data_IF_771155063838
#
_entry.id   IF_771155063838
#
_cell.length_a   1.000
_cell.length_b   1.000
_cell.length_c   1.000
_cell.angle_alpha   90.00
_cell.angle_beta   90.00
_cell.angle_gamma   90.00
#
_symmetry.space_group_name_H-M   'P 1'
#
loop_
_entity.id
_entity.type
_entity.pdbx_description
1 polymer ?
#
# COMPACT_ATOMS: atom_id res chain seq x y z
N UNK A 1 62.29 39.55 -89.78
CA UNK A 1 61.51 38.34 -88.92
C UNK A 1 60.68 39.70 -88.20
N UNK A 2 59.19 38.86 -87.87
CA UNK A 2 58.31 39.63 -88.57
C UNK A 2 57.41 40.21 -87.44
N UNK A 3 56.60 41.30 -87.61
CA UNK A 3 55.60 42.11 -86.82
C UNK A 3 54.43 40.87 -85.98
N UNK A 4 53.97 40.51 -87.19
CA UNK A 4 53.01 39.11 -87.71
C UNK A 4 53.30 37.95 -86.48
N UNK A 5 54.80 37.77 -86.25
CA UNK A 5 54.92 36.55 -84.88
C UNK A 5 54.66 37.27 -83.88
N UNK A 6 54.55 38.46 -83.08
CA UNK A 6 54.30 39.36 -81.98
C UNK A 6 52.88 39.20 -82.41
N UNK A 7 52.33 39.47 -82.87
CA UNK A 7 50.74 39.89 -82.98
C UNK A 7 49.94 38.36 -82.29
N UNK A 8 50.53 37.20 -83.25
CA UNK A 8 50.16 36.28 -82.66
C UNK A 8 50.12 35.59 -81.19
N UNK A 9 51.32 36.16 -81.03
CA UNK A 9 51.81 35.65 -79.60
C UNK A 9 51.10 36.37 -78.09
N UNK A 10 50.37 37.78 -78.90
CA UNK A 10 50.10 38.44 -78.08
C UNK A 10 48.31 37.79 -77.86
N UNK A 11 48.18 37.92 -79.21
CA UNK A 11 46.61 37.27 -79.36
C UNK A 11 46.35 35.94 -78.51
N UNK A 12 47.12 34.77 -78.56
CA UNK A 12 47.18 33.56 -78.06
C UNK A 12 47.63 34.11 -76.27
N UNK A 13 48.12 34.91 -75.77
CA UNK A 13 48.69 35.06 -74.31
C UNK A 13 47.05 35.85 -74.17
N UNK A 14 45.91 36.55 -74.50
CA UNK A 14 44.85 37.02 -74.34
C UNK A 14 43.91 36.00 -74.25
N UNK A 15 43.89 35.13 -75.17
CA UNK A 15 42.78 33.40 -75.78
C UNK A 15 43.17 32.96 -74.05
N UNK A 16 44.29 32.47 -73.81
CA UNK A 16 44.61 31.96 -72.46
C UNK A 16 44.09 33.15 -71.22
N UNK A 17 44.38 34.32 -71.37
CA UNK A 17 43.87 35.12 -70.02
C UNK A 17 42.34 35.12 -70.01
N UNK A 18 41.79 34.87 -70.85
CA UNK A 18 40.40 34.84 -71.24
C UNK A 18 39.59 34.00 -70.91
N UNK A 19 40.02 32.37 -71.08
CA UNK A 19 40.28 31.31 -70.98
C UNK A 19 40.24 31.21 -69.24
N UNK A 20 41.15 32.10 -68.67
CA UNK A 20 41.48 31.60 -67.16
C UNK A 20 40.27 32.18 -66.79
N UNK A 21 39.94 33.69 -67.24
CA UNK A 21 38.90 34.49 -66.58
C UNK A 21 37.64 33.66 -66.54
N UNK A 22 37.23 32.91 -67.75
CA UNK A 22 36.20 32.39 -67.31
C UNK A 22 36.27 31.40 -66.54
N UNK A 23 37.16 30.47 -66.65
CA UNK A 23 37.28 29.29 -65.70
C UNK A 23 37.08 29.86 -64.45
N UNK A 24 37.78 30.78 -63.81
CA UNK A 24 38.07 31.44 -62.08
C UNK A 24 36.16 31.67 -61.98
N UNK A 25 35.44 32.64 -63.10
CA UNK A 25 33.85 32.70 -62.99
C UNK A 25 33.57 31.25 -62.23
N UNK A 26 33.84 30.49 -63.74
CA UNK A 26 32.83 29.53 -63.01
C UNK A 26 33.39 29.09 -62.04
N UNK A 27 34.54 28.69 -61.71
CA UNK A 27 35.10 28.27 -60.07
C UNK A 27 34.64 28.91 -59.31
N UNK A 28 34.20 30.33 -59.31
CA UNK A 28 33.76 31.12 -58.51
C UNK A 28 32.36 30.96 -58.16
N UNK A 29 31.50 30.81 -59.43
CA UNK A 29 29.97 30.30 -59.21
C UNK A 29 29.79 29.64 -58.51
N UNK A 30 30.82 27.96 -58.66
CA UNK A 30 30.83 26.93 -58.20
C UNK A 30 30.72 26.54 -57.05
N UNK A 31 31.59 27.93 -56.00
CA UNK A 31 31.73 28.11 -54.61
C UNK A 31 30.90 28.60 -54.49
N UNK A 32 30.32 29.66 -54.77
CA UNK A 32 28.88 30.26 -54.07
C UNK A 32 27.79 29.08 -53.98
N UNK A 33 27.37 28.12 -55.11
CA UNK A 33 26.79 27.18 -54.68
C UNK A 33 27.02 26.35 -54.07
N UNK A 34 28.17 25.86 -53.70
CA UNK A 34 28.89 24.67 -52.88
C UNK A 34 27.97 25.64 -51.37
N UNK A 35 28.55 26.69 -50.82
CA UNK A 35 28.14 27.35 -49.98
C UNK A 35 26.99 27.42 -49.60
N UNK A 36 25.76 27.98 -50.56
CA UNK A 36 24.83 27.78 -50.03
C UNK A 36 23.90 26.42 -49.68
N UNK A 37 24.70 25.39 -50.59
CA UNK A 37 24.40 24.29 -50.41
C UNK A 37 24.76 23.78 -49.07
N UNK A 38 25.87 23.64 -48.30
CA UNK A 38 26.27 23.67 -46.97
C UNK A 38 25.59 24.50 -45.53
N UNK A 39 25.52 25.85 -46.53
CA UNK A 39 24.29 26.61 -45.35
C UNK A 39 22.75 25.94 -45.25
N UNK A 40 22.60 25.10 -46.00
CA UNK A 40 21.06 24.31 -46.24
C UNK A 40 20.98 22.92 -45.65
N UNK A 41 22.20 22.24 -45.72
CA UNK A 41 22.59 21.24 -45.07
C UNK A 41 22.69 21.73 -43.11
N UNK A 42 23.27 22.92 -42.72
CA UNK A 42 23.75 23.41 -41.84
C UNK A 42 22.32 24.03 -41.30
N UNK A 43 21.24 24.41 -41.85
CA UNK A 43 19.95 24.28 -41.38
C UNK A 43 18.85 23.55 -40.99
N UNK A 44 19.15 22.45 -41.67
CA UNK A 44 18.80 21.38 -41.40
C UNK A 44 19.18 20.20 -40.78
N UNK A 45 20.18 20.69 -40.36
CA UNK A 45 21.02 19.74 -38.94
C UNK A 45 20.61 21.04 -37.33
N UNK A 46 20.24 21.72 -37.31
CA UNK A 46 19.96 22.48 -36.36
C UNK A 46 18.53 22.39 -35.94
N UNK A 47 17.40 22.21 -36.97
CA UNK A 47 16.08 21.59 -36.54
C UNK A 47 16.46 20.31 -36.19
N UNK A 48 17.39 19.37 -36.42
CA UNK A 48 17.18 17.87 -36.06
C UNK A 48 18.07 17.90 -34.87
N UNK A 49 19.04 18.88 -34.23
CA UNK A 49 19.50 18.88 -32.93
C UNK A 49 18.52 19.20 -31.99
N UNK A 50 17.45 20.32 -32.20
CA UNK A 50 16.46 21.17 -31.33
C UNK A 50 15.42 19.41 -31.39
N UNK A 51 15.40 18.47 -32.04
CA UNK A 51 14.19 17.39 -31.72
C UNK A 51 15.18 16.17 -30.91
N UNK A 52 16.46 16.20 -30.28
CA UNK A 52 16.85 15.60 -29.70
C UNK A 52 16.41 15.76 -27.72
N UNK A 53 16.38 16.63 -27.47
CA UNK A 53 15.90 17.34 -26.38
C UNK A 53 14.02 17.10 -26.14
N UNK A 54 13.26 17.09 -27.52
CA UNK A 54 12.09 16.51 -26.88
C UNK A 54 11.87 14.95 -27.02
N UNK A 55 12.44 14.40 -28.39
CA UNK A 55 12.55 13.02 -27.71
C UNK A 55 13.21 12.25 -26.24
N UNK A 56 14.03 13.11 -25.60
CA UNK A 56 14.38 12.23 -23.81
C UNK A 56 13.19 12.96 -23.45
N UNK A 57 13.29 14.37 -23.64
CA UNK A 57 10.99 14.75 -22.53
C UNK A 57 9.92 13.46 -22.53
N UNK A 58 9.97 12.98 -24.04
CA UNK A 58 9.01 11.97 -24.33
C UNK A 58 9.29 10.31 -23.84
N UNK A 59 10.92 10.14 -23.99
CA UNK A 59 11.01 8.67 -23.19
C UNK A 59 11.31 8.94 -21.87
N UNK A 60 11.64 10.32 -21.38
CA UNK A 60 11.44 10.49 -19.65
C UNK A 60 9.73 10.04 -19.11
N UNK A 61 8.86 10.80 -19.74
CA UNK A 61 7.39 10.43 -19.68
C UNK A 61 6.82 9.58 -19.86
N UNK A 62 7.39 8.77 -21.08
CA UNK A 62 6.93 6.73 -21.15
C UNK A 62 7.58 6.24 -20.21
N UNK A 63 8.50 6.28 -19.81
CA UNK A 63 9.14 5.71 -18.65
C UNK A 63 8.56 5.88 -17.57
N UNK A 64 8.19 6.94 -17.19
CA UNK A 64 7.04 7.55 -15.79
C UNK A 64 5.71 7.27 -16.36
N UNK A 65 5.44 7.10 -17.13
CA UNK A 65 3.82 6.35 -17.65
C UNK A 65 3.56 4.83 -17.12
N UNK A 66 4.90 3.73 -17.75
CA UNK A 66 5.05 2.48 -17.97
C UNK A 66 5.72 2.15 -16.64
N UNK A 67 6.20 2.75 -15.45
CA UNK A 67 6.05 2.45 -14.47
C UNK A 67 4.98 2.71 -13.39
N UNK A 68 4.23 3.76 -13.66
CA UNK A 68 2.76 4.12 -13.12
C UNK A 68 1.82 2.71 -13.74
N UNK A 69 2.18 2.22 -14.91
CA UNK A 69 1.28 1.22 -15.78
C UNK A 69 1.72 -0.57 -14.62
N UNK A 70 2.89 -0.29 -14.42
CA UNK A 70 3.44 -1.54 -13.68
C UNK A 70 2.68 -1.44 -12.24
N UNK A 71 3.40 -0.41 -11.49
CA UNK A 71 2.51 -0.42 -9.81
C UNK A 71 1.03 -0.70 -10.10
N UNK A 72 0.41 0.07 -11.37
CA UNK A 72 -1.55 -0.28 -11.74
C UNK A 72 -1.39 -1.96 -11.70
N UNK A 73 -0.50 -2.20 -12.38
CA UNK A 73 -1.17 -4.02 -12.65
C UNK A 73 -0.77 -4.60 -11.33
N UNK A 74 0.50 -4.11 -10.84
CA UNK A 74 0.85 -4.75 -9.51
C UNK A 74 -0.50 -5.04 -8.89
N UNK A 75 -0.80 -4.06 -8.64
CA UNK A 75 -2.10 -3.82 -7.49
C UNK A 75 -3.16 -4.89 -7.91
N UNK A 76 -3.64 -4.36 -9.50
CA UNK A 76 -4.86 -5.33 -9.71
C UNK A 76 -4.77 -6.56 -9.50
N UNK A 77 -3.61 -7.13 -9.48
CA UNK A 77 -2.76 -8.81 -9.42
C UNK A 77 -3.17 -9.13 -8.42
N UNK A 78 -2.86 -8.09 -7.00
CA UNK A 78 -2.65 -8.76 -5.60
C UNK A 78 -4.20 -8.30 -5.20
N UNK A 79 -5.41 -8.01 -5.81
CA UNK A 79 -6.51 -7.82 -5.73
C UNK A 79 -7.46 -8.96 -6.34
N UNK A 80 -6.55 -9.22 -7.20
CA UNK A 80 -7.34 -10.12 -7.78
C UNK A 80 -6.58 -11.60 -7.28
N UNK A 81 -5.79 -11.91 -6.94
CA UNK A 81 -5.30 -12.77 -5.84
C UNK A 81 -5.35 -13.05 -4.71
N UNK A 82 -6.29 -11.59 -4.22
CA UNK A 82 -6.79 -11.73 -2.95
C UNK A 82 -8.59 -12.52 -3.01
N UNK A 83 -9.16 -11.58 -4.10
CA UNK A 83 -10.11 -11.79 -4.60
C UNK A 83 -10.46 -13.58 -4.86
N UNK A 84 -9.75 -14.06 -5.46
CA UNK A 84 -9.62 -15.42 -6.28
C UNK A 84 -9.19 -16.24 -4.42
N UNK A 85 -8.27 -15.71 -3.67
CA UNK A 85 -8.07 -16.83 -2.89
C UNK A 85 -9.15 -16.78 -1.77
N UNK A 86 -9.57 -15.86 -1.59
CA UNK A 86 -11.40 -15.77 -0.74
C UNK A 86 -12.14 -16.39 -1.45
N UNK A 87 -11.97 -16.16 -2.76
CA UNK A 87 -13.30 -17.33 -3.44
C UNK A 87 -13.39 -18.79 -2.91
N UNK A 88 -11.39 -18.52 -3.17
CA UNK A 88 -11.05 -20.25 -3.54
C UNK A 88 -11.55 -20.89 -1.95
N UNK A 89 -11.51 -20.14 -0.56
CA UNK A 89 -11.79 -20.59 0.85
C UNK A 89 -10.21 -20.28 1.60
N UNK A 90 -9.37 -19.59 0.53
CA UNK A 90 -8.02 -19.55 1.29
C UNK A 90 -8.08 -18.64 1.57
N UNK A 91 -7.76 -18.05 2.62
CA UNK A 91 -7.59 -16.81 3.88
C UNK A 91 -6.19 -16.58 3.21
N UNK A 92 -6.10 -15.53 2.24
CA UNK A 92 -5.01 -14.36 2.21
C UNK A 92 -5.04 -13.37 3.32
N UNK A 93 -4.18 -12.63 3.71
CA UNK A 93 -4.43 -11.41 4.13
C UNK A 93 -5.01 -9.83 3.09
N UNK A 94 -5.39 -9.12 3.65
CA UNK A 94 -5.66 -8.07 2.65
C UNK A 94 -4.57 -6.83 2.69
N UNK A 95 -3.68 -6.78 2.05
CA UNK A 95 -2.43 -6.09 1.50
C UNK A 95 -2.80 -4.93 2.08
N UNK A 96 -2.21 -3.88 3.25
CA UNK A 96 -2.48 -2.75 3.94
C UNK A 96 -2.61 -1.75 3.00
N UNK A 97 -2.09 -1.57 2.20
CA UNK A 97 -2.55 -0.49 0.68
C UNK A 97 -3.70 -0.40 0.68
N UNK A 98 -4.17 -2.18 -0.14
CA UNK A 98 -5.65 -1.98 -0.08
C UNK A 98 -7.08 -1.68 0.63
N UNK A 99 -6.03 -2.28 2.29
CA UNK A 99 -6.82 -2.18 3.59
C UNK A 99 -7.01 -0.50 3.74
N UNK A 100 -6.17 0.27 3.19
CA UNK A 100 -6.72 1.63 3.50
C UNK A 100 -7.33 2.79 2.05
N UNK A 101 -7.51 1.97 1.27
CA UNK A 101 -8.27 2.72 0.26
C UNK A 101 -9.48 2.98 0.36
N UNK A 102 -9.90 4.21 0.07
CA UNK A 102 -11.26 4.49 0.57
C UNK A 102 -12.82 3.88 -0.07
N UNK A 103 -12.51 3.03 -1.04
CA UNK A 103 -13.90 2.66 -1.51
C UNK A 103 -13.79 0.99 -1.12
N UNK A 104 -12.77 0.41 -0.27
CA UNK A 104 -12.94 -0.73 0.36
C UNK A 104 -13.44 -0.60 2.11
N UNK A 105 -13.22 0.64 2.35
CA UNK A 105 -13.56 0.94 3.54
C UNK A 105 -15.33 1.36 3.46
N UNK A 106 -14.82 2.05 2.63
CA UNK A 106 -16.78 2.13 2.26
C UNK A 106 -17.44 0.78 2.36
N UNK A 107 -16.81 -0.03 1.78
CA UNK A 107 -17.36 -0.90 1.33
C UNK A 107 -17.78 -2.16 2.30
N UNK A 108 -16.80 -1.77 2.75
CA UNK A 108 -16.93 -2.73 4.66
C UNK A 108 -17.10 -2.42 5.62
N UNK A 109 -17.54 -1.12 5.65
CA UNK A 109 -18.84 -0.20 6.50
C UNK A 109 -20.02 -0.13 5.78
N UNK A 110 -20.73 -0.29 5.24
CA UNK A 110 -21.78 -0.87 4.36
C UNK A 110 -22.44 -2.00 4.25
N UNK A 111 -21.71 -2.73 4.78
CA UNK A 111 -21.72 -4.48 4.38
C UNK A 111 -22.66 -5.14 5.55
N UNK A 112 -24.15 -5.29 5.24
CA UNK A 112 -24.72 -6.34 6.09
C UNK A 112 -23.95 -7.54 7.20
N UNK A 113 -24.33 -7.41 7.85
CA UNK A 113 -24.26 -8.29 8.89
C UNK A 113 -24.71 -9.81 8.09
N UNK A 114 -22.87 -10.85 8.47
CA UNK A 114 -23.26 -12.77 7.97
C UNK A 114 -23.94 -13.39 8.51
N UNK A 115 -24.45 -14.61 8.07
CA UNK A 115 -25.53 -14.75 8.19
C UNK A 115 -25.37 -15.64 9.18
N UNK A 116 -23.90 -16.48 8.86
CA UNK A 116 -23.47 -17.45 9.76
C UNK A 116 -21.87 -17.56 9.69
N UNK A 117 -21.74 -16.68 11.42
CA UNK A 117 -20.20 -16.67 11.67
C UNK A 117 -19.21 -17.13 11.84
N UNK A 118 -18.21 -17.34 11.23
CA UNK A 118 -17.17 -18.42 11.57
C UNK A 118 -16.66 -18.32 13.14
N UNK A 119 -16.42 -17.02 13.19
CA UNK A 119 -15.53 -16.01 14.36
C UNK A 119 -16.25 -16.24 15.56
N UNK A 120 -15.67 -16.75 16.34
CA UNK A 120 -16.22 -16.76 17.75
C UNK A 120 -16.71 -15.56 18.09
N UNK A 121 -16.06 -14.77 17.85
CA UNK A 121 -16.14 -12.80 18.54
C UNK A 121 -17.10 -12.51 17.72
N UNK A 122 -17.41 -12.97 16.33
CA UNK A 122 -18.70 -12.43 16.18
C UNK A 122 -20.22 -13.01 16.41
N UNK A 123 -20.09 -14.58 16.54
CA UNK A 123 -21.08 -15.20 17.25
C UNK A 123 -21.53 -14.92 18.78
N UNK A 124 -20.67 -14.89 19.64
CA UNK A 124 -20.46 -13.83 21.06
C UNK A 124 -21.60 -12.38 20.52
N UNK A 125 -20.63 -11.44 19.78
CA UNK A 125 -21.36 -10.36 19.60
C UNK A 125 -22.90 -10.45 19.80
N UNK A 126 -23.36 -11.41 18.75
CA UNK A 126 -25.02 -11.24 18.48
C UNK A 126 -25.51 -11.57 19.54
N UNK A 127 -24.74 -12.40 20.65
CA UNK A 127 -25.85 -13.16 21.60
C UNK A 127 -26.34 -11.73 22.12
N UNK A 128 -25.30 -11.14 22.24
CA UNK A 128 -24.77 -9.90 23.91
C UNK A 128 -25.93 -8.27 22.98
N UNK A 129 -25.43 -8.22 21.30
CA UNK A 129 -26.38 -7.52 20.82
C UNK A 129 -27.86 -7.58 21.32
N UNK A 130 -28.41 -8.63 21.31
CA UNK A 130 -30.07 -9.30 21.55
C UNK A 130 -30.41 -8.45 22.77
N UNK A 131 -29.32 -8.63 23.86
CA UNK A 131 -29.60 -8.48 25.18
C UNK A 131 -29.49 -7.45 25.73
N UNK A 132 -28.55 -6.10 24.66
CA UNK A 132 -28.28 -5.15 25.33
C UNK A 132 -29.90 -4.00 24.64
N UNK A 133 -29.83 -2.93 25.45
CA UNK A 133 -31.25 -1.68 25.43
C UNK A 133 -30.01 -1.14 24.06
N UNK A 134 -31.44 -0.56 23.32
CA UNK A 134 -31.07 0.42 21.82
C UNK A 134 -30.09 1.27 22.46
N UNK A 135 -30.44 1.90 23.46
CA UNK A 135 -28.80 3.18 23.89
C UNK A 135 -27.81 2.90 24.13
N UNK A 136 -27.40 1.65 24.50
CA UNK A 136 -26.00 1.19 24.59
C UNK A 136 -25.59 0.38 23.13
N UNK A 137 -26.58 0.09 22.52
CA UNK A 137 -26.12 -0.28 21.06
C UNK A 137 -25.98 1.13 20.50
N UNK A 138 -26.21 1.96 20.63
CA UNK A 138 -26.26 3.00 19.71
C UNK A 138 -25.05 3.75 20.10
N UNK A 139 -24.29 3.85 21.80
CA UNK A 139 -23.11 4.31 22.03
C UNK A 139 -22.07 3.10 21.92
N UNK A 140 -22.26 1.89 22.07
CA UNK A 140 -21.05 0.89 20.88
C UNK A 140 -21.08 1.40 20.04
N UNK A 141 -22.14 0.96 19.07
CA UNK A 141 -22.20 1.66 17.16
C UNK A 141 -21.34 2.93 16.78
N UNK A 142 -21.56 3.93 17.95
CA UNK A 142 -20.53 5.31 17.90
C UNK A 142 -18.74 4.98 17.59
N UNK A 143 -18.38 3.97 18.59
CA UNK A 143 -17.19 3.89 18.92
C UNK A 143 -16.84 2.53 18.41
N UNK A 144 -17.05 2.03 17.73
CA UNK A 144 -16.80 0.93 16.40
C UNK A 144 -16.92 1.88 15.29
N UNK A 145 -17.32 3.19 14.83
CA UNK A 145 -16.69 3.94 13.87
C UNK A 145 -15.90 4.78 14.16
N UNK A 146 -15.40 4.56 15.06
CA UNK A 146 -13.64 5.52 15.40
C UNK A 146 -13.04 4.57 15.06
N UNK A 147 -11.96 5.00 14.25
CA UNK A 147 -10.65 4.68 13.94
C UNK A 147 -9.57 4.55 14.69
N UNK A 148 -9.20 3.32 15.00
CA UNK A 148 -7.84 2.95 16.18
C UNK A 148 -6.50 3.39 15.72
N UNK A 149 -5.51 4.28 16.63
CA UNK A 149 -4.24 4.39 16.17
C UNK A 149 -3.67 2.97 16.34
N UNK A 150 -3.84 2.21 16.81
CA UNK A 150 -3.22 0.44 16.95
C UNK A 150 -3.72 -0.50 16.67
N UNK A 151 -4.99 -0.44 15.98
CA UNK A 151 -5.51 -1.27 14.69
C UNK A 151 -4.83 -2.08 14.00
N UNK A 152 -4.60 -3.35 13.44
CA UNK A 152 -4.12 -3.94 12.56
C UNK A 152 -5.02 -4.05 11.41
N UNK A 153 -5.23 -4.54 10.56
CA UNK A 153 -6.11 -4.44 9.18
C UNK A 153 -7.13 -5.90 9.72
N UNK A 154 -6.39 -6.90 10.56
CA UNK A 154 -7.30 -7.88 10.63
C UNK A 154 -8.70 -7.53 11.31
N UNK A 155 -7.82 -6.95 12.56
CA UNK A 155 -8.64 -6.42 13.67
C UNK A 155 -9.86 -5.44 13.18
N UNK A 156 -9.65 -4.31 11.98
CA UNK A 156 -10.16 -3.27 11.56
C UNK A 156 -10.93 -4.00 10.58
N UNK A 157 -11.16 -5.49 10.26
CA UNK A 157 -12.37 -6.35 9.40
C UNK A 157 -13.12 -6.32 10.64
N UNK A 158 -12.91 -7.23 11.27
CA UNK A 158 -13.75 -7.49 12.72
C UNK A 158 -14.30 -6.75 13.19
N UNK A 159 -13.80 -4.87 13.43
CA UNK A 159 -14.74 -3.86 13.87
C UNK A 159 -16.07 -3.76 12.87
N UNK A 160 -15.64 -3.86 11.60
CA UNK A 160 -16.76 -3.54 10.92
C UNK A 160 -17.61 -4.38 10.79
N UNK A 161 -17.28 -5.95 11.07
CA UNK A 161 -18.38 -6.78 10.61
C UNK A 161 -19.01 -6.83 12.53
N UNK A 162 -18.45 -6.38 13.70
CA UNK A 162 -19.20 -6.14 14.57
C UNK A 162 -20.49 -4.99 14.46
N UNK A 163 -19.69 -3.81 14.16
CA UNK A 163 -20.56 -2.63 13.32
C UNK A 163 -21.75 -3.09 12.32
N UNK A 164 -21.76 -3.84 11.69
CA UNK A 164 -22.42 -4.30 10.88
C UNK A 164 -23.74 -5.05 11.51
N UNK A 165 -23.34 -6.41 12.33
CA UNK A 165 -24.25 -6.90 13.86
C UNK A 165 -25.16 -5.99 14.28
N UNK A 166 -24.07 -4.87 15.00
CA UNK A 166 -24.81 -3.65 16.08
C UNK A 166 -25.73 -2.80 14.92
N UNK A 167 -25.91 -2.27 13.95
CA UNK A 167 -26.62 -1.73 13.04
C UNK A 167 -27.56 -2.77 12.37
N UNK A 168 -27.23 -3.97 12.09
CA UNK A 168 -29.12 -4.65 12.03
C UNK A 168 -29.33 -4.67 12.50
N UNK A 169 -29.01 -4.99 13.95
CA UNK A 169 -30.03 -5.12 15.08
C UNK A 169 -30.90 -3.86 15.36
N UNK A 170 -29.93 -1.88 15.44
CA UNK A 170 -30.75 -1.23 15.36
C UNK A 170 -31.77 -0.78 14.47
N UNK A 171 -31.41 -1.31 13.30
CA UNK A 171 -32.59 -1.56 12.34
C UNK A 171 -34.05 -2.13 12.26
N UNK A 172 -33.54 -3.81 12.27
CA UNK A 172 -34.74 -4.68 12.87
C UNK A 172 -35.41 -3.92 14.64
N UNK A 173 -35.11 -2.94 15.11
CA UNK A 173 -35.45 -2.32 15.93
C UNK A 173 -36.41 -0.83 15.92
N UNK A 174 -36.10 -0.65 15.17
CA UNK A 174 -36.83 0.55 14.31
C UNK A 174 -36.19 1.66 14.46
N UNK A 175 -34.68 1.81 15.17
CA UNK A 175 -33.69 2.41 15.67
C UNK A 175 -33.37 3.43 14.94
N UNK A 176 -33.06 5.03 15.19
CA UNK A 176 -32.57 6.21 14.05
C UNK A 176 -31.14 5.65 14.19
N UNK A 177 -30.43 5.56 13.39
CA UNK A 177 -29.22 5.09 13.16
C UNK A 177 -28.18 6.12 13.41
N UNK A 178 -27.17 6.33 14.46
CA UNK A 178 -26.43 7.15 13.88
C UNK A 178 -25.71 7.58 12.52
N UNK A 179 -25.19 8.68 12.29
CA UNK A 179 -24.95 8.89 10.77
C UNK A 179 -23.63 7.90 10.34
N UNK A 180 -24.06 7.35 9.61
CA UNK A 180 -22.40 6.36 8.98
C UNK A 180 -21.50 7.68 8.85
N UNK A 181 -20.47 8.03 9.40
CA UNK A 181 -19.80 8.59 9.00
C UNK A 181 -18.23 8.52 8.29
N UNK A 182 -18.14 8.54 7.00
CA UNK A 182 -16.76 7.99 6.39
C UNK A 182 -15.87 9.01 6.99
N UNK A 183 -15.01 8.59 7.27
CA UNK A 183 -13.87 9.15 7.73
C UNK A 183 -12.84 9.42 6.43
N UNK A 184 -12.72 10.36 6.04
CA UNK A 184 -11.26 11.09 5.53
C UNK A 184 -10.71 11.97 7.13
N UNK A 185 -10.82 10.61 8.01
CA UNK A 185 -9.94 10.74 9.64
C UNK A 185 -8.74 10.01 9.30
N UNK A 186 -7.49 10.58 9.00
CA UNK A 186 -6.38 9.90 9.05
C UNK A 186 -6.25 9.40 10.51
N UNK A 187 -5.99 7.97 10.61
CA UNK A 187 -4.91 7.68 11.49
C UNK A 187 -4.28 8.50 12.38
N UNK A 188 -4.37 8.71 13.72
CA UNK A 188 -3.56 9.24 14.36
C UNK A 188 -2.25 8.72 14.73
N UNK A 189 -1.71 8.31 14.17
CA UNK A 189 -0.20 7.31 14.41
C UNK A 189 0.80 7.79 15.74
N UNK A 190 0.32 9.04 16.20
CA UNK A 190 1.13 9.63 17.16
C UNK A 190 1.24 8.64 18.40
N UNK A 191 2.53 8.49 19.38
CA UNK A 191 2.70 7.90 20.60
C UNK A 191 1.38 8.22 21.42
N UNK A 192 1.12 9.55 21.49
CA UNK A 192 0.45 10.00 22.49
C UNK A 192 -0.99 9.55 22.12
N UNK A 193 -1.46 9.41 20.75
CA UNK A 193 -2.73 8.67 20.70
C UNK A 193 -2.81 7.29 20.43
N UNK A 194 -1.77 6.48 20.44
CA UNK A 194 -1.60 5.26 20.88
C UNK A 194 -1.57 4.32 22.47
N UNK A 195 -1.14 5.84 23.11
CA UNK A 195 -0.63 5.16 24.54
C UNK A 195 -2.55 5.98 25.24
N UNK A 196 -2.92 7.24 24.76
CA UNK A 196 -4.41 7.17 25.22
C UNK A 196 -5.34 5.84 25.21
N UNK A 197 -4.71 5.33 23.62
CA UNK A 197 -6.00 4.12 23.71
C UNK A 197 -5.55 2.78 24.13
N UNK A 198 -4.29 2.70 24.46
CA UNK A 198 -3.84 1.49 25.43
C UNK A 198 -4.35 1.79 26.59
N UNK A 199 -4.66 3.16 26.91
CA UNK A 199 -5.52 3.26 28.59
C UNK A 199 -6.53 2.86 28.52
N UNK A 200 -7.32 3.34 27.66
CA UNK A 200 -8.83 2.99 26.91
C UNK A 200 -8.97 1.63 27.57
N UNK A 201 -8.58 0.87 26.31
CA UNK A 201 -8.76 -0.80 26.25
C UNK A 201 -8.61 -1.64 27.61
N UNK A 202 -7.45 -0.77 28.32
CA UNK A 202 -6.64 -1.74 30.01
C UNK A 202 -7.90 -1.19 30.86
N UNK A 203 -8.52 0.51 30.48
CA UNK A 203 -10.11 0.81 31.82
C UNK A 203 -10.78 -0.24 31.37
N UNK A 204 -11.21 -0.23 30.25
CA UNK A 204 -12.94 -0.81 29.41
C UNK A 204 -12.24 -2.79 29.67
N UNK A 205 -10.84 -3.16 29.93
CA UNK A 205 -11.29 -4.75 30.59
C UNK A 205 -10.91 -4.88 32.34
N UNK A 206 -10.69 -3.50 33.12
CA UNK A 206 -10.67 -3.50 34.36
C UNK A 206 -12.43 -3.64 34.91
N UNK A 207 -12.75 -2.73 33.88
CA UNK A 207 -14.60 -2.71 34.25
C UNK A 207 -15.39 -4.39 34.31
N UNK A 208 -14.85 -4.89 33.74
CA UNK A 208 -14.95 -6.63 33.65
C UNK A 208 -16.04 -6.64 32.55
N UNK A 209 -16.88 -7.87 32.29
CA UNK A 209 -18.51 -7.95 32.10
C UNK A 209 -19.25 -7.27 31.73
N UNK A 210 -19.04 -6.21 30.13
CA UNK A 210 -19.63 -5.30 30.25
C UNK A 210 -20.07 -4.93 28.57
N UNK A 211 -21.10 -4.51 27.56
CA UNK A 211 -21.05 -4.49 26.41
C UNK A 211 -20.02 -3.81 25.26
N UNK A 212 -20.01 -2.48 26.16
CA UNK A 212 -18.59 -2.30 25.79
C UNK A 212 -17.07 -3.29 25.33
N UNK A 213 -17.04 -3.90 26.17
CA UNK A 213 -15.53 -4.89 26.47
C UNK A 213 -16.16 -5.81 25.41
N UNK A 214 -17.19 -6.68 25.00
CA UNK A 214 -17.44 -7.67 23.86
C UNK A 214 -17.48 -6.61 22.49
N UNK A 215 -18.24 -5.12 22.46
CA UNK A 215 -18.17 -4.40 21.52
C UNK A 215 -16.85 -4.04 20.80
N UNK A 216 -15.64 -4.15 21.49
CA UNK A 216 -14.24 -3.93 21.23
C UNK A 216 -13.56 -4.91 20.28
N UNK A 217 -13.31 -4.83 19.34
CA UNK A 217 -12.59 -5.82 17.99
C UNK A 217 -10.77 -5.73 18.86
N UNK A 218 -10.24 -4.86 19.06
CA UNK A 218 -9.22 -5.31 19.99
C UNK A 218 -9.04 -6.12 21.50
N UNK A 219 -9.87 -5.63 21.83
CA UNK A 219 -10.20 -6.96 22.70
C UNK A 219 -10.94 -8.19 22.88
N UNK A 220 -11.25 -8.65 21.20
CA UNK A 220 -11.90 -9.50 21.12
C UNK A 220 -10.70 -11.20 21.30
N UNK A 221 -9.21 -10.99 20.84
CA UNK A 221 -8.32 -11.92 20.76
C UNK A 221 -8.28 -12.08 22.69
N UNK A 222 -7.82 -11.02 23.28
CA UNK A 222 -7.88 -11.18 24.77
C UNK A 222 -9.31 -12.39 25.54
N UNK A 223 -10.20 -11.88 25.31
CA UNK A 223 -11.64 -12.28 25.28
C UNK A 223 -11.69 -14.00 24.88
N UNK A 224 -11.20 -14.35 23.62
CA UNK A 224 -11.36 -15.15 22.91
C UNK A 224 -9.86 -16.45 23.35
N UNK A 225 -8.99 -15.85 24.00
CA UNK A 225 -7.51 -16.18 25.06
C UNK A 225 -8.27 -16.77 26.56
N UNK A 226 -8.86 -16.26 27.19
CA UNK A 226 -9.50 -16.27 28.38
C UNK A 226 -10.79 -17.56 27.84
N UNK A 227 -11.69 -17.53 27.02
CA UNK A 227 -12.59 -18.47 26.79
C UNK A 227 -12.28 -20.08 26.89
N UNK A 228 -10.80 -19.61 25.41
CA UNK A 228 -10.22 -21.13 25.20
C UNK A 228 -9.42 -21.64 26.72
N UNK A 229 -9.08 -20.71 27.23
CA UNK A 229 -8.00 -21.28 28.96
C UNK A 229 -9.25 -21.57 29.63
N UNK A 230 -9.76 -21.18 29.96
CA UNK A 230 -11.28 -21.59 30.45
C UNK A 230 -11.72 -23.02 30.40
N UNK A 231 -12.04 -23.30 29.20
CA UNK A 231 -12.64 -24.27 28.46
C UNK A 231 -11.12 -25.81 28.67
N UNK A 232 -10.07 -24.95 28.00
CA UNK A 232 -9.47 -26.50 28.22
C UNK A 232 -8.53 -26.60 29.83
N UNK A 233 -9.18 -25.76 30.86
CA UNK A 233 -8.93 -25.86 32.26
C UNK A 233 -9.75 -27.02 32.90
N UNK A 234 -11.02 -26.70 32.18
CA UNK A 234 -12.70 -27.54 32.88
C UNK A 234 -12.16 -28.89 32.54
N UNK A 235 -11.62 -29.12 31.11
CA UNK A 235 -11.63 -29.72 29.98
C UNK A 235 -10.00 -31.19 30.97
N UNK A 236 -9.75 -30.44 31.64
CA UNK A 236 -8.80 -31.39 32.17
C UNK A 236 -9.31 -31.35 33.99
N UNK A 237 -9.89 -31.46 34.16
CA UNK A 237 -10.49 -31.74 35.06
C UNK A 237 -10.10 -30.92 36.80
N UNK A 238 -9.88 -30.12 36.16
CA UNK A 238 -9.84 -28.41 37.10
C UNK A 238 -11.48 -28.61 37.90
N UNK A 239 -11.32 -28.36 38.96
CA UNK A 239 -12.34 -27.71 39.54
C UNK A 239 -12.85 -26.43 39.56
N UNK A 240 -14.42 -26.53 39.09
CA UNK A 240 -14.85 -25.05 38.92
C UNK A 240 -14.29 -23.62 39.37
N UNK A 241 -14.03 -23.94 40.81
CA UNK A 241 -13.82 -22.98 41.44
C UNK A 241 -12.12 -22.59 41.59
N UNK A 242 -11.35 -23.79 41.33
CA UNK A 242 -9.72 -23.64 40.91
C UNK A 242 -9.87 -23.23 39.67
N UNK A 243 -10.89 -23.11 38.58
CA UNK A 243 -10.93 -22.39 37.65
C UNK A 243 -10.99 -20.93 37.52
N UNK A 244 -12.22 -20.58 38.06
CA UNK A 244 -12.66 -19.27 38.22
C UNK A 244 -11.90 -18.37 39.31
N UNK A 245 -11.33 -18.86 40.11
CA UNK A 245 -10.16 -18.05 40.70
C UNK A 245 -8.12 -18.07 40.01
N UNK A 246 -8.18 -18.75 39.23
CA UNK A 246 -7.36 -18.63 38.01
C UNK A 246 -7.47 -18.15 37.09
N UNK A 247 -9.00 -17.58 36.59
CA UNK A 247 -9.54 -16.96 35.61
C UNK A 247 -9.33 -15.36 36.34
N UNK A 248 -9.62 -15.45 37.12
CA UNK A 248 -9.77 -14.01 38.02
C UNK A 248 -8.08 -13.40 38.01
N UNK A 249 -7.25 -14.28 38.58
CA UNK A 249 -5.44 -13.51 38.31
C UNK A 249 -5.32 -13.83 36.85
N UNK A 250 -6.00 -13.94 35.92
CA UNK A 250 -5.30 -14.46 34.52
C UNK A 250 -6.05 -12.78 34.36
N UNK A 251 -7.50 -13.01 34.39
CA UNK A 251 -8.14 -11.18 33.56
C UNK A 251 -6.81 -10.22 34.42
N UNK A 252 -6.46 -10.34 35.67
CA UNK A 252 -6.19 -9.13 36.39
C UNK A 252 -4.65 -8.95 35.96
N UNK A 253 -3.67 -9.76 35.29
CA UNK A 253 -2.53 -9.85 34.83
C UNK A 253 -2.89 -9.29 33.17
N UNK A 254 -3.70 -9.43 32.72
CA UNK A 254 -4.10 -9.11 31.09
C UNK A 254 -4.20 -7.42 31.02
N UNK A 255 -4.86 -7.25 32.54
CA UNK A 255 -5.24 -5.72 32.42
C UNK A 255 -3.94 -5.41 32.44
N UNK A 256 -3.08 -5.41 33.61
CA UNK A 256 -2.03 -5.04 33.79
C UNK A 256 -0.50 -5.20 32.65
N UNK A 257 -0.58 -6.36 31.86
CA UNK A 257 -0.03 -5.84 30.87
C UNK A 257 -0.04 -5.13 29.46
N UNK A 258 -1.79 -5.07 29.48
CA UNK A 258 -2.11 -3.99 28.93
C UNK A 258 -1.63 -2.83 29.46
N UNK A 259 -1.91 -1.95 30.16
CA UNK A 259 -1.70 -0.62 31.20
C UNK A 259 -0.18 -0.92 31.35
N UNK A 260 1.10 -1.47 30.97
CA UNK A 260 2.19 -1.51 30.33
C UNK A 260 2.26 -1.34 28.67
N UNK A 261 1.35 -1.20 28.37
CA UNK A 261 1.57 -1.33 26.95
C UNK A 261 1.12 -2.47 26.01
N UNK A 262 1.19 -3.58 26.16
CA UNK A 262 1.29 -4.84 25.78
C UNK A 262 -0.11 -5.21 25.49
N UNK A 263 -0.55 -5.39 23.83
CA UNK A 263 -2.23 -6.18 23.51
C UNK A 263 -2.02 -7.27 23.38
N UNK A 264 -2.77 -7.95 23.91
CA UNK A 264 -3.10 -9.58 23.74
C UNK A 264 -3.06 -9.80 22.18
N UNK A 265 -2.28 -10.40 21.42
CA UNK A 265 -2.79 -10.49 20.20
C UNK A 265 -3.46 -11.30 19.58
N UNK A 266 -4.57 -11.05 18.78
CA UNK A 266 -5.16 -12.23 18.13
C UNK A 266 -5.07 -13.55 17.54
N UNK A 267 -4.86 -14.22 18.23
CA UNK A 267 -4.73 -15.84 17.37
C UNK A 267 -6.14 -15.93 16.24
N UNK A 268 -5.92 -15.67 15.12
CA UNK A 268 -6.98 -15.97 13.99
C UNK A 268 -7.23 -17.57 14.04
N UNK A 269 -8.12 -18.11 13.64
CA UNK A 269 -8.12 -19.60 13.17
C UNK A 269 -6.80 -20.39 12.16
N UNK A 270 -7.17 -21.26 12.10
CA UNK A 270 -5.91 -22.16 11.69
C UNK A 270 -6.01 -21.48 10.22
N UNK A 271 -4.52 -21.24 9.49
CA UNK A 271 -4.75 -20.71 7.92
C UNK A 271 -4.42 -18.95 8.51
N UNK A 272 -4.37 -18.35 9.32
CA UNK A 272 -3.99 -16.65 9.51
C UNK A 272 -2.54 -16.21 9.98
N UNK A 273 -1.82 -16.93 9.95
CA UNK A 273 -0.56 -16.70 10.83
C UNK A 273 0.39 -15.58 9.60
N UNK A 274 -0.15 -14.49 10.56
CA UNK A 274 0.47 -13.12 9.60
C UNK A 274 1.72 -13.34 9.91
N UNK A 275 3.37 -13.58 9.13
CA UNK A 275 4.41 -13.81 9.34
C UNK A 275 5.03 -12.76 10.33
N UNK A 276 5.34 -12.70 11.09
CA UNK A 276 6.06 -12.00 12.34
C UNK A 276 6.78 -11.16 11.31
N UNK A 277 6.73 -9.90 10.89
CA UNK A 277 7.60 -9.09 10.57
C UNK A 277 8.00 -8.10 11.84
N UNK A 278 8.86 -8.58 12.34
CA UNK A 278 9.69 -7.95 13.77
C UNK A 278 10.81 -8.20 14.21
N UNK A 279 11.97 -8.22 13.33
CA UNK A 279 13.07 -8.02 14.22
C UNK A 279 13.95 -9.04 13.87
N UNK A 280 15.21 -8.79 12.81
CA UNK A 280 16.57 -9.12 12.51
C UNK A 280 17.42 -8.52 11.70
N UNK A 281 17.77 -6.94 12.64
CA UNK A 281 18.99 -6.61 11.76
C UNK A 281 20.05 -7.59 12.47
N UNK A 282 21.27 -8.12 11.88
CA UNK A 282 22.75 -8.00 12.48
C UNK A 282 22.92 -9.02 12.54
N UNK A 283 23.37 -10.11 12.07
CA UNK A 283 24.90 -11.11 12.54
C UNK A 283 24.92 -12.14 11.26
N UNK A 284 26.03 -11.98 10.27
CA UNK A 284 27.47 -12.61 10.48
C UNK A 284 27.14 -13.49 10.97
N UNK A 285 28.78 -14.13 10.08
CA UNK A 285 29.20 -15.66 10.48
C UNK A 285 28.83 -16.87 9.14
N UNK A 286 29.02 -17.08 7.90
CA UNK A 286 30.68 -17.28 7.63
C UNK A 286 30.96 -18.37 7.17
N UNK A 287 31.25 -18.34 5.48
CA UNK A 287 32.03 -19.79 5.74
C UNK A 287 32.77 -19.32 4.62
N UNK A 288 33.87 -19.11 4.40
CA UNK A 288 35.35 -18.92 3.59
C UNK A 288 35.24 -20.29 2.95
N UNK A 289 35.44 -20.55 1.45
CA UNK A 289 36.24 -21.39 1.08
C UNK A 289 37.15 -20.72 0.02
N UNK A 290 38.53 -20.50 0.61
CA UNK A 290 39.55 -20.23 -0.15
C UNK A 290 39.89 -21.32 -1.50
N UNK A 291 40.64 -20.76 -2.21
CA UNK A 291 41.62 -21.17 -2.76
C UNK A 291 40.85 -21.23 -5.07
N UNK A 292 41.86 -20.13 -5.42
CA UNK A 292 43.09 -20.78 -5.80
C UNK A 292 43.31 -19.87 -6.66
N UNK A 293 44.90 -19.06 -7.14
CA UNK A 293 45.21 -17.67 -7.59
C UNK A 293 46.21 -18.56 -8.59
N UNK A 294 45.96 -18.33 -10.31
CA UNK A 294 46.60 -18.41 -10.99
C UNK A 294 46.08 -18.45 -12.28
N UNK A 295 45.26 -17.96 -13.37
CA UNK A 295 45.66 -18.05 -14.99
C UNK A 295 45.68 -16.98 -15.26
N UNK A 296 46.68 -16.90 -16.73
CA UNK A 296 47.26 -15.41 -16.88
C UNK A 296 45.66 -14.51 -17.59
#
# INVERSE_FOLDING_TARGET
>A
MTDEGTRLAVAAILETVMAMQSEMAAMNARQVEILDRLNQIDAGLAATTDLVPMLEIILARLIEDRERQAEGFERTAELAAFAHAAASGQGEPLPDELADHALLKRFAYLQTAEREPIDPALARWRQEVKRASTEELTKVLKAQYMPSPTEPVDVRVLRFRLAAITRDELKVRGAVLPPARPPAIVRDHSVMSKQARIAELAALWRVGDSLALHGDAELAGAIDYMGRTRARLLAEGNSPDLVDDLMAQLHEKIGDEMAGGQVVKRQTAPGYDAPDRENGKDSELGAARETDPNIR
#
